data_IF_338613586214
#
_entry.id   IF_338613586214
#
_cell.length_a   1.000
_cell.length_b   1.000
_cell.length_c   1.000
_cell.angle_alpha   90.00
_cell.angle_beta   90.00
_cell.angle_gamma   90.00
#
_symmetry.space_group_name_H-M   'P 1'
#
loop_
_entity.id
_entity.type
_entity.pdbx_description
1 polymer ?
#
# COMPACT_ATOMS: atom_id res chain seq x y z
N UNK A 1 -9.52 -14.20 17.09
CA UNK A 1 -8.92 -14.02 18.30
C UNK A 1 -7.07 -13.46 17.97
N UNK A 2 -6.68 -12.15 18.75
CA UNK A 2 -5.31 -11.93 18.20
C UNK A 2 -4.81 -11.80 19.28
N UNK A 3 -3.57 -12.61 19.31
CA UNK A 3 -2.32 -13.34 20.55
C UNK A 3 -1.48 -13.00 20.17
N UNK A 4 -0.53 -11.55 21.07
CA UNK A 4 0.93 -11.30 20.81
C UNK A 4 1.63 -12.69 21.11
N UNK A 5 2.88 -12.64 19.89
CA UNK A 5 4.11 -13.63 20.41
C UNK A 5 5.12 -12.99 19.60
N UNK A 6 6.05 -13.59 20.46
CA UNK A 6 7.49 -13.18 20.07
C UNK A 6 7.88 -13.69 18.98
N UNK A 7 8.48 -13.26 17.40
CA UNK A 7 8.54 -14.41 16.48
C UNK A 7 9.14 -13.10 15.28
N UNK A 8 10.40 -13.56 15.08
CA UNK A 8 11.37 -12.81 14.23
C UNK A 8 10.20 -12.33 12.69
N UNK A 9 10.16 -11.37 12.17
CA UNK A 9 9.54 -10.49 11.35
C UNK A 9 10.33 -9.91 10.55
N UNK A 10 9.92 -9.33 9.00
CA UNK A 10 10.40 -7.96 8.15
C UNK A 10 9.72 -6.96 8.70
N UNK A 11 10.56 -5.62 9.28
CA UNK A 11 9.53 -4.68 9.71
C UNK A 11 10.55 -3.63 8.49
N UNK A 12 9.44 -2.45 7.91
CA UNK A 12 10.02 -1.21 7.09
C UNK A 12 10.46 -0.31 8.35
N UNK A 13 11.18 0.80 8.54
CA UNK A 13 11.19 1.80 9.50
C UNK A 13 10.10 2.91 8.98
N UNK A 14 8.92 3.14 9.51
CA UNK A 14 7.98 3.48 8.97
C UNK A 14 7.76 5.19 9.77
N UNK A 15 8.89 5.17 10.98
CA UNK A 15 8.95 6.32 11.23
C UNK A 15 9.74 7.53 10.24
N UNK A 16 10.54 6.44 9.92
CA UNK A 16 11.41 7.06 8.53
C UNK A 16 11.12 7.37 7.64
N UNK A 17 10.01 6.63 7.10
CA UNK A 17 9.36 7.20 5.73
C UNK A 17 8.38 7.86 6.16
N UNK A 18 7.42 8.43 7.15
CA UNK A 18 6.21 8.92 6.96
C UNK A 18 6.78 10.24 7.43
N UNK A 19 8.24 10.78 7.79
CA UNK A 19 8.80 11.99 7.93
C UNK A 19 8.47 12.96 6.77
N UNK A 20 8.83 12.89 4.90
CA UNK A 20 8.40 13.50 3.94
C UNK A 20 6.84 13.56 3.74
N UNK A 21 6.59 12.31 3.70
CA UNK A 21 4.81 12.14 4.09
C UNK A 21 4.03 13.23 4.63
N UNK A 22 4.56 13.46 5.54
CA UNK A 22 4.06 14.65 6.86
C UNK A 22 4.61 15.75 6.57
N UNK A 23 5.70 15.85 6.37
CA UNK A 23 5.99 17.33 5.08
C UNK A 23 5.08 17.76 3.96
N UNK A 24 4.98 16.70 3.06
CA UNK A 24 4.10 16.93 1.73
C UNK A 24 2.66 17.28 2.26
N UNK A 25 2.22 16.85 3.65
CA UNK A 25 0.78 17.40 3.70
C UNK A 25 0.88 18.72 4.54
N UNK A 26 2.21 18.89 4.94
CA UNK A 26 2.05 20.49 6.15
C UNK A 26 2.62 21.67 5.20
N UNK A 27 3.15 21.15 4.30
CA UNK A 27 3.64 22.72 3.48
C UNK A 27 2.56 22.33 2.18
N UNK A 28 1.40 21.11 2.21
CA UNK A 28 0.54 21.55 0.81
C UNK A 28 0.94 20.98 -0.28
N UNK A 29 1.99 20.47 -0.54
CA UNK A 29 1.77 19.41 -1.61
C UNK A 29 1.00 18.53 -1.72
N UNK A 30 0.62 17.84 -0.40
CA UNK A 30 -0.57 17.12 -0.68
C UNK A 30 -2.23 17.70 0.07
N UNK A 31 -3.02 17.61 -0.58
CA UNK A 31 -3.82 18.41 0.51
C UNK A 31 -5.10 17.37 0.68
N UNK A 32 -6.27 17.05 1.50
CA UNK A 32 -6.89 16.53 1.82
C UNK A 32 -8.60 17.07 2.05
N UNK A 33 -9.39 16.44 1.31
CA UNK A 33 -10.72 16.93 0.96
C UNK A 33 -11.42 16.34 1.25
N UNK A 34 -12.61 16.28 2.34
CA UNK A 34 -12.64 17.63 3.19
C UNK A 34 -11.66 17.38 4.14
N UNK A 35 -10.66 18.82 4.54
CA UNK A 35 -9.38 19.20 5.02
C UNK A 35 -9.26 18.37 6.55
N UNK A 36 -10.68 18.26 7.10
CA UNK A 36 -10.51 17.60 8.72
C UNK A 36 -9.69 15.96 8.41
N UNK A 37 -9.44 15.80 7.38
CA UNK A 37 -9.52 14.64 7.15
C UNK A 37 -7.43 14.62 7.30
N UNK A 38 -6.67 15.94 7.34
CA UNK A 38 -5.28 16.18 7.23
C UNK A 38 -5.06 15.49 8.60
N UNK A 39 -5.78 16.24 9.35
CA UNK A 39 -5.38 15.75 11.13
C UNK A 39 -5.57 14.59 11.59
N UNK A 40 -6.33 13.43 10.83
CA UNK A 40 -6.57 12.23 11.12
C UNK A 40 -5.38 11.56 10.27
N UNK A 41 -4.96 12.36 9.43
CA UNK A 41 -3.45 11.37 8.53
C UNK A 41 -2.36 11.70 9.13
N UNK A 42 -2.53 13.10 10.20
CA UNK A 42 -1.36 13.47 9.95
C UNK A 42 -1.05 12.99 12.02
N UNK A 43 -1.91 12.46 12.74
CA UNK A 43 -1.79 12.02 13.65
C UNK A 43 -1.47 10.56 13.46
N UNK A 44 -1.92 9.88 12.63
CA UNK A 44 -1.81 8.84 12.25
C UNK A 44 0.04 8.68 12.08
N UNK A 45 0.05 9.13 11.31
CA UNK A 45 2.12 9.08 10.78
C UNK A 45 3.02 9.78 11.80
N UNK A 46 2.26 10.58 12.80
CA UNK A 46 2.85 11.34 13.81
C UNK A 46 3.45 10.01 14.88
N UNK A 47 2.72 8.99 15.16
CA UNK A 47 2.20 8.30 16.28
C UNK A 47 2.77 6.66 15.46
N UNK A 48 3.17 6.84 14.19
CA UNK A 48 3.06 4.85 13.44
C UNK A 48 4.59 4.63 14.38
N UNK A 49 4.07 3.24 14.33
CA UNK A 49 4.46 2.17 14.60
C UNK A 49 5.38 1.25 13.49
N UNK A 50 6.79 0.75 13.76
CA UNK A 50 7.49 0.15 12.86
C UNK A 50 6.63 -0.95 11.82
N UNK A 51 6.20 -0.89 10.40
CA UNK A 51 5.43 -1.61 9.70
C UNK A 51 5.70 -3.01 9.64
N UNK A 52 5.14 -3.72 10.09
CA UNK A 52 5.66 -5.56 9.66
C UNK A 52 4.95 -5.98 8.55
N UNK A 53 5.93 -6.11 7.77
CA UNK A 53 5.77 -6.29 5.87
C UNK A 53 5.26 -7.84 5.76
N UNK A 54 6.10 -9.00 6.71
CA UNK A 54 6.07 -10.05 6.37
C UNK A 54 4.66 -10.78 6.89
N UNK A 55 4.26 -11.68 6.57
CA UNK A 55 2.99 -12.50 6.33
C UNK A 55 3.35 -14.24 6.09
N UNK A 56 2.84 -14.83 7.33
CA UNK A 56 2.73 -16.09 6.97
C UNK A 56 1.50 -16.92 6.45
N UNK A 57 1.25 -16.27 5.20
CA UNK A 57 0.01 -16.43 4.31
C UNK A 57 0.85 -17.18 3.02
N UNK A 58 -0.33 -17.68 2.41
CA UNK A 58 -0.08 -18.62 1.25
C UNK A 58 -0.33 -17.65 -0.36
N UNK A 59 -1.10 -16.62 0.04
CA UNK A 59 -1.44 -15.66 -1.24
C UNK A 59 -0.79 -14.49 -0.96
N UNK A 60 0.14 -14.17 -1.66
CA UNK A 60 0.87 -12.69 -1.78
C UNK A 60 2.81 -13.01 -2.28
N UNK A 61 3.05 -12.01 -3.01
CA UNK A 61 4.47 -11.96 -3.15
C UNK A 61 5.94 -12.32 -2.19
N UNK A 62 6.30 -13.59 -2.65
CA UNK A 62 7.68 -14.04 -1.76
C UNK A 62 8.18 -12.83 -1.29
N UNK A 63 8.56 -12.96 0.23
CA UNK A 63 10.00 -12.38 0.57
C UNK A 63 11.11 -12.29 -0.03
N UNK A 64 11.72 -11.17 -0.95
CA UNK A 64 12.98 -11.40 -1.67
C UNK A 64 13.94 -11.52 -0.49
N UNK A 65 13.97 -12.57 0.13
CA UNK A 65 15.16 -12.82 1.26
C UNK A 65 15.53 -14.58 1.59
N UNK A 66 16.72 -14.95 1.45
CA UNK A 66 17.18 -15.90 1.39
C UNK A 66 18.57 -16.28 2.71
N UNK A 67 18.20 -16.99 3.27
CA UNK A 67 18.41 -18.19 4.09
C UNK A 67 20.60 -18.79 4.20
N UNK A 68 21.44 -18.79 4.66
CA UNK A 68 22.72 -19.31 4.48
C UNK A 68 22.46 -19.78 5.46
N UNK A 69 23.37 -21.15 5.74
CA UNK A 69 23.36 -22.31 6.48
C UNK A 69 23.58 -21.78 7.67
N UNK A 70 24.47 -20.83 7.96
CA UNK A 70 24.53 -19.78 9.28
C UNK A 70 23.66 -18.97 10.21
N UNK A 71 22.68 -18.81 9.26
CA UNK A 71 21.75 -17.76 9.64
C UNK A 71 21.77 -16.04 8.64
N UNK A 72 23.05 -16.16 8.00
CA UNK A 72 23.22 -15.20 7.11
C UNK A 72 21.89 -14.30 6.27
N UNK A 73 21.83 -13.52 5.84
CA UNK A 73 20.52 -13.23 4.82
C UNK A 73 20.84 -12.81 4.07
N UNK A 74 20.39 -12.73 2.82
CA UNK A 74 20.76 -12.00 1.63
C UNK A 74 19.36 -11.66 0.84
N UNK A 75 19.44 -10.40 0.38
CA UNK A 75 17.94 -10.03 0.04
C UNK A 75 18.58 -9.31 -1.54
N UNK A 76 18.02 -10.08 -2.23
CA UNK A 76 18.08 -10.14 -4.13
C UNK A 76 16.76 -9.91 -4.96
N UNK A 77 17.03 -9.81 -6.12
CA UNK A 77 15.64 -9.96 -6.92
C UNK A 77 15.21 -11.21 -7.09
N UNK A 78 16.40 -12.03 -7.69
CA UNK A 78 16.49 -13.41 -8.23
C UNK A 78 17.23 -14.42 -7.42
N UNK A 79 16.89 -15.97 -7.56
CA UNK A 79 17.61 -16.54 -6.63
C UNK A 79 19.24 -16.98 -7.64
N UNK A 80 19.64 -16.81 -8.62
CA UNK A 80 21.02 -17.01 -9.14
C UNK A 80 21.55 -15.23 -8.57
N UNK A 81 20.98 -14.33 -8.08
CA UNK A 81 21.82 -12.51 -7.78
C UNK A 81 21.65 -13.41 -5.98
N UNK A 82 21.04 -14.18 -5.53
CA UNK A 82 21.45 -14.41 -4.13
C UNK A 82 22.54 -15.57 -3.82
N UNK A 83 22.35 -16.11 -4.75
CA UNK A 83 23.83 -17.59 -4.69
C UNK A 83 24.63 -16.85 -5.26
N UNK A 84 25.06 -15.97 -5.84
CA UNK A 84 26.00 -15.36 -6.46
C UNK A 84 26.58 -14.08 -5.05
N UNK A 85 25.98 -13.56 -4.39
CA UNK A 85 25.84 -12.70 -3.23
C UNK A 85 26.48 -13.78 -2.29
N UNK A 86 25.84 -14.76 -1.89
CA UNK A 86 26.39 -15.94 -1.21
C UNK A 86 27.86 -16.31 -1.32
N UNK A 87 27.56 -16.65 -2.72
CA UNK A 87 29.50 -16.94 -3.06
C UNK A 87 30.74 -16.24 -2.34
N UNK A 88 30.25 -15.13 -2.92
CA UNK A 88 31.41 -13.87 -2.72
C UNK A 88 31.62 -13.88 -0.95
N UNK A 89 30.17 -13.94 -0.15
CA UNK A 89 30.70 -14.02 1.02
C UNK A 89 31.18 -15.23 1.58
N UNK A 90 31.03 -16.79 1.53
CA UNK A 90 31.27 -17.61 1.91
C UNK A 90 32.64 -18.31 1.45
N UNK A 91 33.02 -17.09 -0.02
CA UNK A 91 34.11 -18.05 -0.81
C UNK A 91 33.85 -19.56 -1.55
N UNK A 92 32.34 -20.02 -1.25
CA UNK A 92 32.01 -21.16 -2.33
C UNK A 92 30.26 -21.24 -2.36
N UNK A 93 30.04 -21.83 -2.88
CA UNK A 93 28.67 -22.57 -3.45
C UNK A 93 28.28 -22.64 -1.68
N UNK A 94 27.55 -22.07 -1.45
CA UNK A 94 26.48 -22.96 -0.22
C UNK A 94 24.83 -22.62 -0.23
N UNK A 95 24.16 -23.83 0.51
CA UNK A 95 22.55 -23.89 -0.21
C UNK A 95 22.05 -22.69 0.77
N UNK A 96 20.84 -22.39 -0.15
CA UNK A 96 20.46 -21.22 0.61
C UNK A 96 18.74 -21.78 0.27
N UNK A 97 18.10 -21.49 1.48
CA UNK A 97 16.78 -21.54 1.52
C UNK A 97 16.03 -19.64 1.65
N UNK A 98 15.19 -20.22 0.61
CA UNK A 98 14.22 -18.06 1.00
C UNK A 98 13.15 -18.35 2.00
N UNK A 99 13.13 -17.56 2.08
CA UNK A 99 12.00 -17.39 3.26
C UNK A 99 10.32 -17.45 2.50
N UNK A 100 9.85 -17.97 3.51
CA UNK A 100 8.82 -18.68 2.85
C UNK A 100 7.94 -17.72 3.03
N UNK A 101 7.50 -16.96 4.26
CA UNK A 101 6.43 -15.81 4.10
C UNK A 101 6.22 -15.02 2.98
N UNK A 102 5.27 -14.23 2.83
CA UNK A 102 5.07 -13.29 1.85
C UNK A 102 4.87 -11.86 2.45
N UNK A 103 5.02 -11.05 1.48
CA UNK A 103 5.07 -9.43 1.78
C UNK A 103 2.86 -9.08 1.89
N UNK A 104 2.89 -8.19 2.91
CA UNK A 104 1.87 -7.64 3.17
C UNK A 104 0.81 -7.21 1.87
N UNK A 105 0.09 -6.78 1.48
CA UNK A 105 -0.95 -7.17 0.87
C UNK A 105 -0.83 -5.13 0.75
N UNK A 106 -0.35 -4.59 2.03
CA UNK A 106 -0.34 -2.93 1.87
C UNK A 106 1.23 -2.93 0.86
N UNK A 107 2.15 -4.12 1.19
CA UNK A 107 3.22 -3.11 0.62
C UNK A 107 3.61 -3.27 -0.92
N UNK A 108 2.67 -4.26 -1.09
CA UNK A 108 2.69 -4.00 -2.71
C UNK A 108 1.01 -2.68 -3.44
N UNK A 109 0.20 -3.23 -2.48
CA UNK A 109 -1.12 -1.72 -2.74
C UNK A 109 -0.43 -0.16 -2.34
N UNK A 110 0.44 -0.02 -1.90
CA UNK A 110 1.39 1.11 -1.93
C UNK A 110 2.11 1.49 -2.86
N UNK A 111 2.93 0.97 -4.03
CA UNK A 111 2.62 1.35 -5.04
C UNK A 111 2.02 1.44 -6.04
N UNK A 112 0.86 1.39 -6.28
CA UNK A 112 -0.07 1.69 -7.06
C UNK A 112 0.35 2.50 -7.44
N UNK A 113 0.46 3.87 -7.49
CA UNK A 113 0.54 5.18 -8.29
C UNK A 113 1.31 5.52 -9.29
N UNK A 114 2.65 4.72 -9.08
CA UNK A 114 4.11 4.24 -10.10
C UNK A 114 4.04 2.68 -10.65
N UNK A 115 3.59 2.06 -10.02
CA UNK A 115 3.76 0.65 -10.77
C UNK A 115 2.95 0.12 -12.29
N UNK A 116 1.83 1.20 -11.63
CA UNK A 116 1.07 0.60 -12.97
C UNK A 116 1.12 1.84 -14.07
N UNK A 117 2.15 2.65 -13.84
CA UNK A 117 2.51 3.79 -14.99
C UNK A 117 3.85 2.47 -15.76
N UNK A 118 4.35 1.63 -15.26
CA UNK A 118 5.73 0.98 -15.38
C UNK A 118 6.93 1.50 -14.91
N UNK A 119 6.42 1.97 -13.61
CA UNK A 119 7.74 2.10 -12.77
C UNK A 119 8.31 0.40 -12.62
N UNK A 120 9.77 -0.19 -12.19
CA UNK A 120 10.55 0.69 -11.80
C UNK A 120 11.22 1.28 -13.66
N UNK A 121 10.86 0.94 -14.68
CA UNK A 121 11.08 1.55 -15.76
C UNK A 121 11.11 3.26 -15.96
N UNK A 122 11.18 3.68 -16.50
CA UNK A 122 11.15 5.20 -16.92
C UNK A 122 10.21 5.54 -18.20
N UNK A 123 9.19 4.84 -18.18
CA UNK A 123 8.57 4.61 -19.50
C UNK A 123 7.98 6.48 -19.27
N UNK A 124 7.09 6.41 -20.73
CA UNK A 124 7.05 7.47 -20.95
C UNK A 124 5.02 7.84 -20.40
N UNK A 125 4.57 7.02 -19.72
CA UNK A 125 3.41 6.83 -18.93
C UNK A 125 3.45 7.30 -17.59
N UNK A 126 5.16 6.69 -17.08
CA UNK A 126 5.36 7.20 -15.78
C UNK A 126 5.74 8.36 -15.71
N UNK A 127 6.44 9.35 -16.87
CA UNK A 127 6.97 10.84 -17.12
C UNK A 127 5.91 11.84 -17.13
N UNK A 128 5.07 10.94 -18.07
CA UNK A 128 3.61 12.22 -18.20
C UNK A 128 2.46 12.03 -17.28
N UNK A 129 2.03 10.93 -16.23
CA UNK A 129 1.20 10.87 -15.52
C UNK A 129 1.07 10.05 -14.07
N UNK A 130 2.71 10.76 -13.62
CA UNK A 130 3.40 10.71 -12.49
C UNK A 130 3.69 12.25 -12.11
N UNK A 131 3.40 13.06 -11.31
CA UNK A 131 2.63 12.84 -9.98
C UNK A 131 1.06 12.52 -10.53
N UNK A 132 -0.41 11.93 -9.67
CA UNK A 132 -1.26 12.02 -10.07
C UNK A 132 -2.43 13.54 -9.73
N UNK A 133 -3.36 13.38 -10.26
CA UNK A 133 -4.05 14.63 -9.38
C UNK A 133 -4.52 14.33 -8.40
N UNK A 134 -5.76 13.78 -8.39
CA UNK A 134 -6.53 13.26 -7.36
C UNK A 134 -6.46 11.90 -6.70
N UNK A 135 -6.61 11.28 -5.81
CA UNK A 135 -6.68 9.91 -5.17
C UNK A 135 -8.15 10.24 -4.29
N UNK A 136 -9.16 9.21 -4.98
CA UNK A 136 -10.28 9.11 -4.51
C UNK A 136 -10.65 7.83 -3.86
N UNK A 137 -10.69 8.26 -2.71
CA UNK A 137 -11.06 6.91 -1.28
C UNK A 137 -12.04 7.18 -0.15
N UNK A 138 -12.34 6.19 0.45
CA UNK A 138 -13.18 6.33 1.56
C UNK A 138 -12.39 6.64 2.92
N UNK A 139 -12.62 7.30 4.15
CA UNK A 139 -11.72 7.29 5.09
C UNK A 139 -11.35 5.79 6.00
N UNK A 140 -11.64 5.07 6.13
CA UNK A 140 -11.32 3.55 6.48
C UNK A 140 -9.78 3.14 6.35
N UNK A 141 -8.95 3.58 4.83
CA UNK A 141 -8.04 3.04 4.50
C UNK A 141 -7.00 4.26 4.32
N UNK A 142 -7.00 5.39 5.21
CA UNK A 142 -6.13 6.50 5.41
C UNK A 142 -4.95 5.86 5.62
N UNK A 143 -4.78 5.44 6.85
CA UNK A 143 -3.24 4.76 7.40
C UNK A 143 -2.89 3.82 6.59
N UNK A 144 -3.85 3.11 6.14
CA UNK A 144 -3.54 1.61 5.44
C UNK A 144 -2.92 1.36 4.08
N UNK A 145 -3.50 2.58 3.04
CA UNK A 145 -3.21 3.17 1.97
C UNK A 145 -3.00 4.56 1.48
N UNK A 146 -3.98 5.25 1.35
CA UNK A 146 -3.10 6.70 1.42
C UNK A 146 -2.02 7.29 1.88
N UNK A 147 -1.75 6.76 3.40
CA UNK A 147 -0.54 7.02 3.91
C UNK A 147 1.05 6.30 3.45
N UNK A 148 0.48 5.25 3.34
CA UNK A 148 1.65 4.13 2.57
C UNK A 148 1.69 4.27 1.33
N UNK A 149 0.85 4.32 0.39
CA UNK A 149 1.00 5.47 -1.23
C UNK A 149 2.23 6.68 -0.59
N UNK A 150 2.00 7.39 0.05
CA UNK A 150 3.01 8.48 0.18
C UNK A 150 4.27 8.14 0.62
N UNK A 151 4.23 7.20 1.33
CA UNK A 151 5.58 7.42 2.21
C UNK A 151 6.01 6.27 1.60
N UNK A 152 5.58 5.66 0.46
CA UNK A 152 6.74 4.37 -0.69
C UNK A 152 6.72 5.53 -1.91
N UNK A 153 5.89 6.60 -2.66
CA UNK A 153 6.56 7.36 -3.17
C UNK A 153 7.69 8.18 -3.38
N UNK A 154 7.47 8.77 -2.10
CA UNK A 154 8.35 10.04 -2.13
C UNK A 154 9.61 9.32 -1.70
N UNK A 155 9.65 7.67 -0.44
CA UNK A 155 10.93 7.13 -0.54
C UNK A 155 11.66 6.52 -2.10
N UNK A 156 10.77 5.89 -3.10
CA UNK A 156 10.85 5.22 -4.06
C UNK A 156 11.02 6.24 -5.48
N UNK A 157 10.81 7.43 -5.70
CA UNK A 157 10.02 8.24 -6.86
C UNK A 157 11.04 9.61 -6.59
N UNK A 158 11.31 10.05 -5.28
CA UNK A 158 11.20 11.36 -4.89
C UNK A 158 10.13 12.46 -4.40
N UNK A 159 9.01 12.61 -5.39
CA UNK A 159 8.02 12.50 -5.86
C UNK A 159 6.62 12.35 -4.68
N UNK A 160 5.80 13.28 -4.30
CA UNK A 160 4.36 12.92 -4.01
C UNK A 160 3.66 11.66 -5.02
N UNK A 161 2.21 11.27 -4.54
CA UNK A 161 1.93 10.20 -5.34
C UNK A 161 0.94 10.98 -5.61
N UNK A 162 0.26 11.65 -5.22
CA UNK A 162 -1.09 13.00 -5.51
C UNK A 162 -0.80 13.90 -5.04
N UNK A 163 -1.46 14.63 -5.41
CA UNK A 163 -1.93 16.28 -5.47
C UNK A 163 -2.61 16.45 -4.31
N UNK A 164 -3.95 15.74 -4.68
CA UNK A 164 -5.25 16.03 -3.89
C UNK A 164 -5.73 14.34 -3.18
N UNK A 165 -6.47 14.12 -2.16
CA UNK A 165 -6.91 12.85 -1.30
C UNK A 165 -8.34 13.63 -1.14
N UNK A 166 -9.08 13.10 -2.21
CA UNK A 166 -10.84 13.76 -1.85
C UNK A 166 -10.80 12.12 -1.15
N UNK A 167 -11.78 12.68 0.20
CA UNK A 167 -12.26 11.54 0.93
C UNK A 167 -14.19 11.44 0.77
N UNK A 168 -14.82 10.49 0.23
CA UNK A 168 -16.16 10.32 0.52
C UNK A 168 -16.42 9.87 1.76
N UNK A 169 -17.63 9.70 1.65
CA UNK A 169 -18.25 8.80 2.70
C UNK A 169 -18.44 7.56 2.54
N UNK A 170 -18.61 6.68 3.31
CA UNK A 170 -19.15 5.37 3.34
C UNK A 170 -20.66 5.42 3.19
N UNK A 171 -21.47 4.45 2.36
CA UNK A 171 -22.44 3.98 2.11
C UNK A 171 -22.57 2.97 3.16
N UNK A 172 -24.31 3.29 3.79
CA UNK A 172 -24.74 2.53 4.48
C UNK A 172 -25.84 2.16 4.20
N UNK A 173 -26.27 1.07 5.21
CA UNK A 173 -27.82 0.62 5.06
C UNK A 173 -28.68 0.84 5.93
N UNK A 174 -30.06 0.60 5.79
CA UNK A 174 -31.03 1.06 6.28
C UNK A 174 -30.80 0.97 7.49
N UNK A 175 -29.95 0.57 8.55
CA UNK A 175 -29.28 0.27 9.86
C UNK A 175 -28.87 1.56 10.05
N UNK A 176 -28.26 2.42 9.03
CA UNK A 176 -27.07 2.86 8.95
C UNK A 176 -25.53 2.58 9.53
N UNK A 177 -25.83 1.23 9.39
CA UNK A 177 -24.26 0.46 9.59
C UNK A 177 -23.72 0.43 8.59
N UNK A 178 -22.16 0.29 8.50
CA UNK A 178 -21.19 0.43 7.11
C UNK A 178 -21.74 -0.83 6.63
N UNK A 179 -21.97 -0.40 4.97
CA UNK A 179 -21.96 -1.71 4.05
C UNK A 179 -20.29 -2.24 4.24
N UNK A 180 -20.81 -4.10 4.08
CA UNK A 180 -19.53 -5.01 3.64
C UNK A 180 -20.23 -6.36 3.83
N UNK A 181 -18.92 -6.78 2.85
CA UNK A 181 -19.34 -8.51 2.45
C UNK A 181 -19.47 -9.32 3.77
N UNK A 182 -18.80 -9.23 5.09
CA UNK A 182 -18.37 -9.51 6.19
C UNK A 182 -19.87 -9.63 7.39
N UNK A 183 -20.77 -8.60 6.74
CA UNK A 183 -21.93 -7.91 7.17
C UNK A 183 -22.90 -8.67 6.92
N UNK A 184 -22.56 -9.40 5.34
CA UNK A 184 -24.22 -9.84 4.75
C UNK A 184 -24.84 -8.82 4.13
N UNK A 185 -24.69 -7.16 4.42
CA UNK A 185 -25.78 -5.87 4.13
C UNK A 185 -25.19 -5.02 3.12
N UNK A 186 -24.87 -6.14 1.84
CA UNK A 186 -24.60 -5.64 0.86
C UNK A 186 -25.47 -5.86 0.09
N UNK A 187 -25.79 -4.84 -1.01
CA UNK A 187 -26.54 -4.37 -1.87
C UNK A 187 -25.88 -4.31 -3.41
N UNK A 188 -26.19 -5.42 -4.06
CA UNK A 188 -25.82 -5.27 -5.66
C UNK A 188 -26.31 -3.87 -6.11
N UNK A 189 -25.01 -3.33 -6.86
CA UNK A 189 -25.40 -2.34 -7.78
C UNK A 189 -26.16 -2.33 -8.94
N UNK A 190 -25.94 -3.63 -8.93
CA UNK A 190 -26.19 -3.97 -10.58
C UNK A 190 -28.13 -3.97 -10.43
N UNK A 191 -29.11 -4.94 -9.15
CA UNK A 191 -30.30 -5.06 -8.83
C UNK A 191 -30.42 -3.37 -8.67
N UNK A 192 -29.79 -2.56 -8.33
CA UNK A 192 -30.25 -1.32 -8.03
C UNK A 192 -30.63 -0.69 -9.73
N UNK A 193 -29.37 -0.64 -10.42
CA UNK A 193 -29.69 -0.35 -11.76
C UNK A 193 -30.55 -0.75 -12.55
N UNK A 194 -31.53 -1.98 -12.72
CA UNK A 194 -32.33 -2.43 -13.21
C UNK A 194 -34.01 -2.51 -12.92
N UNK A 195 -34.15 -2.28 -11.23
CA UNK A 195 -34.82 -1.77 -10.61
C UNK A 195 -35.40 0.10 -11.11
N UNK A 196 -34.93 0.96 -11.46
CA UNK A 196 -34.39 1.93 -12.09
C UNK A 196 -34.74 2.19 -13.64
N UNK A 197 -35.90 2.14 -14.09
CA UNK A 197 -35.90 2.61 -15.48
C UNK A 197 -35.66 3.40 -15.88
N UNK A 198 -34.34 4.13 -17.05
CA UNK A 198 -34.17 5.58 -17.13
C UNK A 198 -34.77 6.15 -17.69
N UNK A 199 -35.83 7.24 -16.97
CA UNK A 199 -36.85 8.41 -17.24
C UNK A 199 -35.87 8.62 -18.55
N UNK A 200 -36.70 8.50 -19.37
CA UNK A 200 -36.09 9.07 -21.05
C UNK A 200 -36.28 10.17 -21.05
N UNK A 201 -34.85 11.24 -21.30
CA UNK A 201 -34.67 12.73 -21.10
C UNK A 201 -35.41 12.90 -22.19
N UNK A 202 -36.81 14.00 -22.30
CA UNK A 202 -37.60 14.38 -23.10
C UNK A 202 -36.70 15.21 -23.61
N UNK A 203 -36.34 15.22 -25.08
CA UNK A 203 -36.16 15.61 -26.24
C UNK A 203 -36.81 17.02 -26.25
N UNK A 204 -35.96 17.82 -25.77
CA UNK A 204 -36.30 19.53 -26.48
C UNK A 204 -35.47 19.82 -27.61
#
# INVERSE_FOLDING_TARGET
MVEPFLTDQWFVNAEVLAQPAIKAVVEGDTVFLPKQWETTNLDWMRNIQPWTISRQLWWGHRNPAWFGPDGTIFVEETDEKAKAQARLHYGHDEPLTQDEDVLDTWFSSALWPFSTLGWPEQTTDLERFYPTDTLITGFDIIPFWAARMMMQGLQLTGEGPFRRVFINALVRDTSGAKMSKSKGNVLDPLALSMSSEPTPCASR
#
